data_IF_067329994435
#
_entry.id   IF_067329994435
#
_cell.length_a   1.000
_cell.length_b   1.000
_cell.length_c   1.000
_cell.angle_alpha   90.00
_cell.angle_beta   90.00
_cell.angle_gamma   90.00
#
_symmetry.space_group_name_H-M   'P 1'
#
loop_
_entity.id
_entity.type
_entity.pdbx_description
1 polymer ?
#
# COMPACT_ATOMS: atom_id res chain seq x y z
N UNK A 1 29.77 -29.54 -13.41
CA UNK A 1 28.88 -30.29 -12.38
C UNK A 1 28.10 -28.37 -12.46
N UNK A 2 27.32 -28.80 -12.41
CA UNK A 2 26.43 -27.75 -12.53
C UNK A 2 26.47 -26.96 -10.57
N UNK A 3 27.01 -25.86 -10.32
CA UNK A 3 27.34 -24.80 -8.61
C UNK A 3 26.19 -25.50 -8.15
N UNK A 4 25.90 -26.04 -6.92
CA UNK A 4 25.17 -25.65 -6.21
C UNK A 4 24.80 -24.33 -6.03
N UNK A 5 24.03 -23.27 -5.69
CA UNK A 5 23.92 -21.87 -5.28
C UNK A 5 23.64 -22.17 -3.49
N UNK A 6 24.06 -21.61 -3.03
CA UNK A 6 23.47 -21.28 -1.75
C UNK A 6 22.57 -20.62 -1.50
N UNK A 7 21.72 -20.84 -0.33
CA UNK A 7 20.40 -19.71 -0.02
C UNK A 7 20.84 -18.52 -0.31
N UNK A 8 21.80 -17.88 0.53
CA UNK A 8 22.19 -16.92 0.30
C UNK A 8 22.50 -16.09 -1.29
N UNK A 9 23.06 -17.01 -1.53
CA UNK A 9 23.68 -16.44 -3.73
C UNK A 9 22.04 -16.65 -3.92
N UNK A 10 20.93 -17.26 -4.13
CA UNK A 10 20.23 -16.76 -4.42
C UNK A 10 19.27 -16.04 -4.23
N UNK A 11 18.81 -15.72 -2.52
CA UNK A 11 18.08 -14.48 -2.63
C UNK A 11 19.20 -13.39 -2.64
N UNK A 12 20.61 -12.96 -2.47
CA UNK A 12 21.02 -12.40 -3.11
C UNK A 12 20.60 -11.80 -4.62
N UNK A 13 20.69 -13.08 -5.35
CA UNK A 13 20.05 -12.91 -7.14
C UNK A 13 18.57 -12.39 -6.83
N UNK A 14 17.90 -13.11 -5.93
CA UNK A 14 16.33 -12.44 -6.13
C UNK A 14 16.20 -11.14 -5.94
N UNK A 15 17.21 -10.36 -4.92
CA UNK A 15 16.85 -9.03 -4.18
C UNK A 15 17.48 -7.99 -5.66
N UNK A 16 18.39 -8.39 -5.96
CA UNK A 16 18.99 -7.47 -7.55
C UNK A 16 17.65 -7.91 -8.33
N UNK A 17 17.34 -8.73 -8.92
CA UNK A 17 16.32 -9.14 -10.21
C UNK A 17 15.15 -8.53 -9.44
N UNK A 18 14.38 -8.41 -8.69
CA UNK A 18 13.36 -7.55 -7.98
C UNK A 18 13.39 -6.33 -8.10
N UNK A 19 14.58 -5.53 -7.62
CA UNK A 19 15.18 -4.24 -7.85
C UNK A 19 14.92 -3.87 -9.28
N UNK A 20 15.59 -4.77 -10.18
CA UNK A 20 15.98 -4.34 -11.49
C UNK A 20 14.36 -4.31 -12.15
N UNK A 21 14.04 -5.09 -11.70
CA UNK A 21 11.67 -4.91 -11.87
C UNK A 21 11.32 -4.26 -11.65
N UNK A 22 11.46 -3.87 -10.53
CA UNK A 22 10.78 -2.79 -9.79
C UNK A 22 10.80 -1.29 -10.81
N UNK A 23 12.39 -1.00 -11.22
CA UNK A 23 12.41 0.18 -12.14
C UNK A 23 11.86 0.19 -13.20
N UNK A 24 11.68 -1.11 -13.78
CA UNK A 24 11.57 -1.08 -15.43
C UNK A 24 9.99 -1.43 -15.57
N UNK A 25 9.26 -2.06 -14.58
CA UNK A 25 7.61 -2.39 -14.28
C UNK A 25 7.76 -0.50 -14.07
N UNK A 26 7.89 0.02 -13.34
CA UNK A 26 7.44 1.73 -13.28
C UNK A 26 7.58 2.21 -14.47
N UNK A 27 8.61 2.00 -14.81
CA UNK A 27 8.97 3.24 -16.31
C UNK A 27 8.16 2.64 -17.55
N UNK A 28 7.87 1.20 -17.75
CA UNK A 28 6.89 0.41 -19.20
C UNK A 28 5.93 0.06 -18.67
N UNK A 29 5.62 0.04 -17.23
CA UNK A 29 4.34 -0.58 -17.10
C UNK A 29 4.84 -2.20 -16.96
N UNK A 30 4.09 -2.88 -16.38
CA UNK A 30 4.31 -4.68 -15.77
C UNK A 30 4.30 -5.62 -17.37
N UNK A 31 3.54 -5.08 -18.26
CA UNK A 31 3.37 -5.24 -20.23
C UNK A 31 4.25 -4.84 -21.08
N UNK A 32 4.77 -3.76 -20.82
CA UNK A 32 5.85 -3.59 -21.24
C UNK A 32 7.54 -3.89 -20.71
N UNK A 33 7.74 -5.05 -20.38
CA UNK A 33 8.97 -5.60 -19.80
C UNK A 33 8.35 -6.77 -20.47
N UNK A 34 9.33 -7.19 -20.72
CA UNK A 34 10.09 -8.79 -20.85
C UNK A 34 11.13 -9.59 -19.99
N UNK A 35 11.16 -10.48 -19.40
CA UNK A 35 12.21 -11.11 -18.93
C UNK A 35 13.53 -11.34 -19.14
N UNK A 36 13.88 -11.24 -20.79
CA UNK A 36 15.08 -11.28 -21.38
C UNK A 36 15.36 -9.96 -21.23
N UNK A 37 14.73 -8.71 -20.85
CA UNK A 37 14.94 -7.61 -20.89
C UNK A 37 15.48 -7.21 -19.26
N UNK A 38 14.94 -7.81 -18.33
CA UNK A 38 15.57 -8.41 -16.97
C UNK A 38 16.77 -8.67 -16.75
N UNK A 39 16.67 -9.52 -17.56
CA UNK A 39 18.51 -10.48 -17.83
C UNK A 39 19.73 -9.73 -17.96
N UNK A 40 18.88 -8.59 -19.46
CA UNK A 40 19.79 -8.31 -19.84
C UNK A 40 20.40 -6.78 -18.68
N UNK A 41 19.59 -6.45 -18.33
CA UNK A 41 19.69 -5.30 -17.30
C UNK A 41 20.55 -5.79 -16.54
N UNK A 42 20.63 -7.05 -15.88
CA UNK A 42 21.44 -8.05 -14.77
C UNK A 42 22.71 -8.71 -15.52
N UNK A 43 22.82 -8.19 -16.95
CA UNK A 43 24.16 -8.93 -17.35
C UNK A 43 23.78 -10.49 -17.10
N UNK A 44 22.94 -11.05 -17.38
CA UNK A 44 22.90 -12.99 -17.04
C UNK A 44 22.08 -13.09 -18.89
N UNK A 45 22.36 -14.11 -18.42
CA UNK A 45 21.41 -15.04 -19.87
C UNK A 45 19.96 -15.07 -19.94
N UNK A 46 19.19 -15.31 -20.80
CA UNK A 46 17.41 -15.45 -20.37
C UNK A 46 17.08 -15.96 -19.74
N UNK A 47 17.73 -17.20 -19.84
CA UNK A 47 17.23 -18.08 -19.11
C UNK A 47 17.52 -18.24 -17.24
N UNK A 48 18.26 -17.51 -17.18
CA UNK A 48 18.79 -17.38 -15.69
C UNK A 48 17.72 -16.64 -14.34
N UNK A 49 16.75 -15.55 -14.86
CA UNK A 49 15.58 -15.44 -14.00
C UNK A 49 14.63 -16.95 -13.69
N UNK A 50 14.61 -17.96 -14.39
CA UNK A 50 13.34 -19.06 -14.49
C UNK A 50 14.05 -19.88 -13.37
N UNK A 51 15.67 -19.71 -13.08
CA UNK A 51 15.52 -20.45 -12.26
C UNK A 51 15.25 -20.08 -10.55
N UNK A 52 14.41 -18.96 -10.68
CA UNK A 52 14.04 -18.35 -9.19
C UNK A 52 12.72 -17.95 -9.40
N UNK A 53 12.58 -17.54 -10.37
CA UNK A 53 11.28 -17.10 -10.49
C UNK A 53 10.42 -18.15 -11.19
N UNK A 54 8.73 -18.29 -11.53
CA UNK A 54 8.32 -19.37 -12.59
C UNK A 54 7.98 -18.33 -14.15
N UNK A 55 7.54 -17.46 -13.77
CA UNK A 55 7.22 -16.31 -14.64
C UNK A 55 7.18 -14.81 -14.21
N UNK A 56 6.99 -13.97 -15.83
CA UNK A 56 6.78 -12.61 -14.94
C UNK A 56 6.33 -11.93 -13.79
N UNK A 57 4.69 -13.19 -13.53
CA UNK A 57 4.14 -12.55 -12.45
C UNK A 57 4.41 -12.75 -11.22
N UNK A 58 5.40 -13.74 -11.29
CA UNK A 58 5.79 -14.04 -10.04
C UNK A 58 6.77 -13.07 -9.57
N UNK A 59 7.48 -12.38 -10.31
CA UNK A 59 8.56 -11.49 -10.35
C UNK A 59 8.12 -10.36 -9.90
N UNK A 60 6.85 -10.22 -10.86
CA UNK A 60 6.04 -8.82 -10.51
C UNK A 60 4.98 -8.60 -8.74
N UNK A 61 4.89 -10.18 -8.53
CA UNK A 61 4.53 -10.04 -7.32
C UNK A 61 5.22 -10.06 -6.30
N UNK A 62 6.65 -11.00 -5.99
CA UNK A 62 7.72 -10.39 -5.46
C UNK A 62 7.98 -9.14 -5.16
N UNK A 63 8.16 -8.19 -6.43
CA UNK A 63 8.43 -6.68 -6.26
C UNK A 63 7.16 -5.96 -5.70
N UNK A 64 5.85 -6.40 -5.52
CA UNK A 64 5.00 -5.93 -4.85
C UNK A 64 5.06 -6.25 -3.34
N UNK A 65 5.15 -7.64 -2.67
CA UNK A 65 5.13 -7.89 -2.24
C UNK A 65 6.58 -6.85 -0.98
N UNK A 66 7.69 -6.70 -1.61
CA UNK A 66 9.22 -6.31 -0.83
C UNK A 66 8.58 -4.42 -0.73
N UNK A 67 7.62 -4.37 -1.67
CA UNK A 67 7.29 -2.78 -1.90
C UNK A 67 6.31 -3.04 -0.44
N UNK A 68 5.46 -3.48 -0.66
CA UNK A 68 4.32 -3.71 0.96
C UNK A 68 5.00 -4.11 2.28
N UNK A 69 6.08 -4.75 2.47
CA UNK A 69 6.75 -4.65 3.28
C UNK A 69 7.83 -3.48 3.67
N UNK A 70 8.17 -3.00 2.70
CA UNK A 70 9.11 -1.67 3.01
C UNK A 70 7.91 -0.60 3.82
N UNK A 71 6.44 -0.44 2.96
CA UNK A 71 5.67 0.00 3.30
C UNK A 71 5.28 0.05 4.80
N UNK A 72 5.13 -1.18 5.21
CA UNK A 72 4.69 -1.87 6.63
C UNK A 72 5.39 -1.00 7.86
N UNK A 73 6.81 -1.74 7.65
CA UNK A 73 8.19 -1.12 8.20
C UNK A 73 8.41 0.26 8.56
N UNK A 74 7.98 1.39 7.59
CA UNK A 74 7.68 2.64 7.59
C UNK A 74 6.60 2.96 8.38
N UNK A 75 5.33 2.44 8.95
CA UNK A 75 4.46 2.49 9.22
C UNK A 75 4.51 2.02 10.95
N UNK A 76 4.89 0.57 10.75
CA UNK A 76 5.08 0.20 12.08
C UNK A 76 6.53 0.93 13.11
N UNK A 77 7.16 1.34 12.17
CA UNK A 77 8.19 2.37 12.96
C UNK A 77 8.00 3.95 13.25
N UNK A 78 7.00 4.31 12.86
CA UNK A 78 6.57 5.56 13.18
C UNK A 78 5.25 5.11 14.11
N UNK A 79 4.38 4.31 14.42
CA UNK A 79 3.93 4.02 15.36
C UNK A 79 4.30 3.75 16.75
N UNK A 80 5.95 3.07 16.79
CA UNK A 80 6.58 2.68 17.90
C UNK A 80 7.12 3.90 18.63
N UNK A 81 6.71 4.72 18.10
CA UNK A 81 7.25 6.33 18.74
C UNK A 81 6.52 6.59 20.26
N UNK A 82 7.18 7.15 20.69
CA UNK A 82 6.36 7.57 22.36
C UNK A 82 5.49 8.71 21.83
N UNK A 83 4.34 8.58 22.54
CA UNK A 83 3.11 9.25 22.16
C UNK A 83 1.60 8.71 22.95
N UNK A 84 0.37 9.63 22.58
CA UNK A 84 -0.57 9.19 22.64
C UNK A 84 -1.12 8.70 21.19
N UNK A 85 -2.20 8.30 21.98
CA UNK A 85 -2.62 7.22 20.11
C UNK A 85 -2.47 8.93 19.02
N UNK A 86 -3.24 9.94 19.10
CA UNK A 86 -3.63 11.17 18.72
C UNK A 86 -1.75 11.53 17.27
N UNK A 87 -1.20 11.19 18.70
CA UNK A 87 0.40 11.34 18.03
C UNK A 87 0.92 10.33 16.99
N UNK A 88 0.48 9.31 17.93
CA UNK A 88 1.30 8.08 16.94
C UNK A 88 0.19 8.08 15.41
N UNK A 89 -1.25 8.24 15.58
CA UNK A 89 -1.75 8.38 14.10
C UNK A 89 -1.06 9.51 13.02
N UNK A 90 -1.17 10.43 13.99
CA UNK A 90 -0.07 12.20 12.93
C UNK A 90 0.86 11.08 12.45
N UNK A 91 2.04 10.32 13.28
CA UNK A 91 3.10 9.74 12.51
C UNK A 91 2.83 8.69 11.78
N UNK A 92 2.34 7.84 11.78
CA UNK A 92 1.42 6.58 10.75
C UNK A 92 1.44 7.40 9.49
N UNK A 93 0.47 8.81 10.08
CA UNK A 93 0.03 9.81 8.85
C UNK A 93 1.10 10.29 7.63
N UNK A 94 2.20 10.72 8.66
CA UNK A 94 3.14 11.01 7.79
C UNK A 94 4.46 10.15 7.18
N UNK A 95 3.93 9.30 7.95
CA UNK A 95 5.12 8.43 7.57
C UNK A 95 4.59 7.47 6.20
N UNK A 96 3.18 7.32 5.87
CA UNK A 96 2.59 6.93 4.71
C UNK A 96 3.04 7.94 3.72
N UNK A 97 2.33 9.40 4.23
CA UNK A 97 2.39 10.44 2.45
C UNK A 97 4.64 10.52 2.09
N UNK A 98 5.29 10.17 3.33
CA UNK A 98 6.46 10.56 3.50
C UNK A 98 7.38 9.30 2.42
N UNK A 99 6.61 7.80 2.60
CA UNK A 99 6.84 6.85 1.65
C UNK A 99 6.28 7.02 0.43
N UNK A 100 5.72 7.34 0.58
CA UNK A 100 4.78 7.25 -0.69
C UNK A 100 5.14 8.72 -2.05
N UNK A 101 5.68 9.73 -1.34
CA UNK A 101 6.41 10.47 -1.95
C UNK A 101 8.16 10.60 -2.70
N UNK A 102 8.84 9.61 -1.70
CA UNK A 102 10.06 8.84 -1.27
C UNK A 102 10.07 7.93 -2.52
N UNK A 103 9.16 7.00 -2.56
CA UNK A 103 9.18 5.83 -3.15
C UNK A 103 7.85 5.62 -3.92
N UNK A 104 7.88 6.69 -5.37
CA UNK A 104 6.50 6.56 -5.61
C UNK A 104 5.99 5.94 -6.88
N UNK A 105 7.44 5.14 -7.23
CA UNK A 105 7.27 4.11 -8.18
C UNK A 105 6.72 2.57 -7.26
N UNK A 106 7.41 2.65 -6.12
CA UNK A 106 6.77 0.68 -5.17
C UNK A 106 5.66 1.46 -5.19
N UNK A 107 4.92 2.77 -4.50
CA UNK A 107 3.89 3.21 -4.37
C UNK A 107 2.78 2.97 -5.55
N UNK A 108 3.29 2.92 -6.27
CA UNK A 108 2.54 2.99 -7.84
C UNK A 108 2.13 1.30 -8.22
N UNK A 109 2.99 0.84 -7.91
CA UNK A 109 3.14 -0.90 -8.23
C UNK A 109 2.57 -1.51 -7.23
N UNK A 110 2.35 -0.79 -6.34
CA UNK A 110 1.90 -1.33 -4.91
C UNK A 110 -0.28 -1.94 -5.37
N UNK A 111 -0.43 -0.52 -6.19
CA UNK A 111 -1.65 0.03 -6.02
C UNK A 111 -2.19 -0.13 -7.58
N UNK A 112 -1.72 0.23 -8.49
CA UNK A 112 -2.79 0.35 -9.52
C UNK A 112 -2.49 -0.96 -10.71
N UNK A 113 -2.03 -2.01 -10.25
CA UNK A 113 -2.26 -3.62 -10.82
C UNK A 113 -3.37 -4.25 -10.47
N UNK A 114 -4.28 -5.05 -11.27
CA UNK A 114 -5.00 -5.44 -10.84
C UNK A 114 -4.86 -6.94 -9.75
N UNK A 115 -5.41 -7.03 -9.30
CA UNK A 115 -5.43 -8.15 -7.99
C UNK A 115 -4.68 -9.47 -8.31
N UNK A 116 -3.76 -10.27 -8.33
CA UNK A 116 -3.73 -11.33 -8.82
C UNK A 116 -4.04 -12.26 -8.11
N UNK A 117 -4.28 -14.00 -8.69
CA UNK A 117 -4.96 -14.71 -7.45
C UNK A 117 -4.20 -15.15 -6.49
N UNK A 118 -4.70 -14.55 -5.59
CA UNK A 118 -4.35 -14.65 -3.98
C UNK A 118 -3.70 -16.37 -3.43
N UNK A 119 -3.97 -17.00 -4.20
CA UNK A 119 -3.93 -18.45 -3.99
C UNK A 119 -2.72 -18.95 -4.58
N UNK A 120 -2.33 -18.26 -5.44
CA UNK A 120 -0.94 -18.36 -6.50
C UNK A 120 0.22 -17.71 -6.12
N UNK A 121 -0.08 -16.46 -5.00
CA UNK A 121 0.96 -15.29 -4.73
C UNK A 121 1.17 -14.91 -3.06
N UNK A 122 0.81 -16.61 -2.46
CA UNK A 122 0.75 -16.31 -0.20
C UNK A 122 1.43 -14.99 0.11
N UNK A 123 2.84 -15.24 -0.68
CA UNK A 123 3.70 -14.34 0.29
C UNK A 123 3.17 -12.27 0.10
N UNK A 124 2.42 -12.12 -1.60
CA UNK A 124 1.74 -10.59 -1.41
C UNK A 124 0.45 -10.67 -0.66
N UNK A 125 -0.16 -11.42 -0.53
CA UNK A 125 -1.20 -11.46 0.12
C UNK A 125 -0.61 -11.12 1.90
N UNK A 126 -0.16 -11.81 2.17
CA UNK A 126 1.17 -11.72 3.51
C UNK A 126 1.33 -10.34 3.22
N UNK A 127 2.07 -9.82 2.86
CA UNK A 127 2.68 -8.61 2.87
C UNK A 127 1.48 -7.45 2.46
N UNK A 128 0.61 -7.54 1.80
CA UNK A 128 -0.68 -6.45 1.42
C UNK A 128 -1.50 -6.24 2.98
N UNK A 129 -1.19 -7.83 3.30
CA UNK A 129 -2.57 -7.75 4.57
C UNK A 129 -1.63 -7.28 5.76
N UNK A 130 -0.21 -7.28 6.22
CA UNK A 130 0.50 -6.55 7.13
C UNK A 130 0.37 -5.17 6.98
N UNK A 131 0.62 -4.70 5.79
CA UNK A 131 0.11 -3.19 5.10
C UNK A 131 -0.83 -2.32 5.51
N UNK A 132 -1.76 -3.27 5.19
CA UNK A 132 -3.17 -2.61 6.15
C UNK A 132 -3.31 -2.39 6.98
N UNK A 133 -2.82 -3.91 7.98
CA UNK A 133 -3.16 -3.82 9.40
C UNK A 133 -2.32 -2.74 10.13
N UNK A 134 -0.97 -2.22 9.30
CA UNK A 134 -0.01 -1.28 9.83
C UNK A 134 -0.63 0.20 9.69
N UNK A 135 -2.03 0.61 8.48
CA UNK A 135 -2.20 1.83 8.52
C UNK A 135 -3.88 1.66 9.23
N UNK A 136 -4.05 0.80 9.61
CA UNK A 136 -5.53 0.70 10.16
C UNK A 136 -5.21 0.56 12.04
N UNK A 137 -4.55 -0.14 12.66
CA UNK A 137 -4.42 -0.10 14.19
C UNK A 137 -4.46 0.79 14.34
N UNK A 138 -3.94 2.23 14.20
CA UNK A 138 -3.49 3.09 14.98
C UNK A 138 -5.57 3.63 14.67
N UNK A 139 -6.35 3.79 13.94
CA UNK A 139 -7.60 4.10 14.08
C UNK A 139 -8.37 3.19 15.49
N UNK A 140 -8.19 2.11 15.64
CA UNK A 140 -8.27 1.50 16.31
C UNK A 140 -8.30 2.38 18.04
N UNK A 141 -7.00 2.67 18.05
CA UNK A 141 -6.55 3.07 19.40
C UNK A 141 -7.18 4.45 19.53
N UNK A 142 -7.41 5.32 18.63
CA UNK A 142 -8.29 6.41 18.57
C UNK A 142 -9.68 6.21 19.00
N UNK A 143 -9.75 5.05 18.65
CA UNK A 143 -11.60 5.09 19.10
C UNK A 143 -11.49 4.49 21.09
N UNK A 144 -10.22 3.64 21.17
CA UNK A 144 -10.11 3.00 22.50
C UNK A 144 -9.78 4.62 23.29
N UNK A 145 -9.21 5.11 22.88
CA UNK A 145 -8.68 6.47 23.73
C UNK A 145 -9.87 7.42 23.94
N UNK A 146 -11.47 7.01 23.57
CA UNK A 146 -12.83 7.84 22.67
C UNK A 146 -12.52 9.44 22.04
N UNK A 147 -11.16 9.33 20.94
CA UNK A 147 -11.01 10.28 20.52
C UNK A 147 -12.03 10.40 18.78
N UNK A 148 -12.02 9.08 18.60
CA UNK A 148 -13.04 8.85 17.56
C UNK A 148 -14.18 7.72 17.91
N UNK A 149 -15.36 7.98 17.24
CA UNK A 149 -16.22 7.08 17.30
C UNK A 149 -16.79 6.20 16.34
N UNK A 150 -17.45 5.21 16.08
CA UNK A 150 -17.75 4.43 15.00
C UNK A 150 -17.15 3.00 14.57
N UNK A 151 -17.44 2.65 13.33
CA UNK A 151 -16.50 1.24 13.15
C UNK A 151 -14.91 1.48 12.42
N UNK A 152 -14.09 0.96 13.25
CA UNK A 152 -12.52 0.95 13.13
C UNK A 152 -12.25 0.45 11.31
N UNK A 153 -12.62 -0.10 11.20
CA UNK A 153 -12.70 -0.69 9.54
C UNK A 153 -13.05 0.61 9.13
N UNK A 154 -14.37 0.95 8.70
CA UNK A 154 -14.77 2.13 8.10
C UNK A 154 -14.17 3.03 7.75
N UNK A 155 -13.73 3.76 8.90
CA UNK A 155 -13.07 4.98 9.73
C UNK A 155 -11.43 4.85 8.56
N UNK A 156 -10.87 3.41 9.14
CA UNK A 156 -9.23 3.40 8.87
C UNK A 156 -9.74 3.47 7.13
N UNK A 157 -10.31 2.69 6.24
CA UNK A 157 -10.60 2.91 4.59
C UNK A 157 -10.87 4.24 4.36
N UNK A 158 -11.84 5.21 5.02
CA UNK A 158 -12.32 6.35 4.92
C UNK A 158 -10.89 7.24 4.56
N UNK A 159 -10.00 7.28 5.63
CA UNK A 159 -8.78 7.72 5.58
C UNK A 159 -7.53 7.15 4.67
N UNK A 160 -7.68 6.11 4.62
CA UNK A 160 -6.78 5.21 3.58
C UNK A 160 -7.10 5.66 2.17
N UNK A 161 -8.58 5.73 1.77
CA UNK A 161 -8.96 6.47 0.89
C UNK A 161 -8.25 7.65 0.14
N UNK A 162 -8.75 8.51 1.44
CA UNK A 162 -8.72 10.01 1.79
C UNK A 162 -7.30 10.14 1.13
N UNK A 163 -6.19 9.94 1.71
CA UNK A 163 -4.09 9.86 1.79
C UNK A 163 -4.29 9.02 0.22
N UNK A 164 -4.50 8.07 -0.06
CA UNK A 164 -3.91 7.58 -0.96
C UNK A 164 -4.42 8.14 -2.79
N UNK A 165 -6.33 9.26 -2.62
CA UNK A 165 -6.26 9.67 -3.11
C UNK A 165 -5.83 10.92 -3.68
N UNK A 166 -5.67 11.28 -2.50
CA UNK A 166 -4.78 13.11 -2.72
C UNK A 166 -3.33 13.00 -3.19
N UNK A 167 -2.27 11.51 -2.48
CA UNK A 167 -1.30 11.22 -2.84
C UNK A 167 -1.66 10.82 -4.64
N UNK A 168 -2.23 10.33 -5.43
CA UNK A 168 -2.54 9.47 -6.33
C UNK A 168 -2.38 10.91 -7.20
N UNK A 169 -3.27 11.87 -6.57
CA UNK A 169 -3.67 13.25 -7.35
C UNK A 169 -2.44 14.15 -7.84
N UNK A 170 -1.52 13.70 -6.53
CA UNK A 170 -0.34 15.09 -6.60
C UNK A 170 0.60 14.10 -7.47
N UNK A 171 0.84 12.98 -7.46
CA UNK A 171 1.88 12.44 -8.70
C UNK A 171 1.65 12.24 -9.80
N UNK A 172 0.51 12.52 -10.17
CA UNK A 172 -0.44 12.51 -11.09
C UNK A 172 -0.29 14.31 -11.81
N UNK A 173 0.78 15.24 -10.93
CA UNK A 173 0.10 16.54 -11.12
C UNK A 173 -0.82 17.10 -11.28
N UNK A 174 -2.57 16.56 -10.92
CA UNK A 174 -3.31 16.71 -11.20
C UNK A 174 -4.00 17.61 -9.39
N UNK A 175 -3.26 17.76 -9.14
CA UNK A 175 -3.56 19.03 -7.79
C UNK A 175 -3.29 20.83 -8.14
N UNK A 176 -4.17 21.59 -7.59
CA UNK A 176 -3.34 23.03 -7.69
C UNK A 176 -2.41 23.40 -7.05
N UNK A 177 -1.93 24.27 -7.71
CA UNK A 177 -0.91 24.80 -6.91
C UNK A 177 -1.02 25.73 -5.68
N UNK A 178 -2.51 25.90 -5.61
CA UNK A 178 -2.97 26.57 -4.01
C UNK A 178 -4.45 26.05 -4.37
N UNK A 179 -4.90 25.66 -2.62
CA UNK A 179 -3.69 25.35 -1.57
C UNK A 179 -2.68 24.67 -2.60
N UNK A 180 -1.81 24.24 -1.71
CA UNK A 180 -0.01 22.94 -1.65
C UNK A 180 -0.71 21.78 -1.14
N UNK A 181 -0.75 20.94 -1.50
CA UNK A 181 -0.96 19.17 -1.59
C UNK A 181 -0.64 19.18 0.56
N UNK A 182 0.43 19.74 1.36
CA UNK A 182 0.38 19.55 2.73
C UNK A 182 -0.99 19.86 3.40
N UNK A 183 -0.85 21.09 2.69
CA UNK A 183 -2.66 22.25 3.65
C UNK A 183 -3.72 20.77 3.14
N UNK A 184 -3.68 21.04 1.89
CA UNK A 184 -4.96 20.27 1.08
C UNK A 184 -5.07 18.86 2.13
N UNK A 185 -4.30 17.93 2.18
CA UNK A 185 -4.34 16.75 2.86
C UNK A 185 -4.29 16.88 4.84
N UNK A 186 -4.25 18.13 5.45
CA UNK A 186 -4.45 18.57 6.68
C UNK A 186 -5.63 19.09 6.49
N UNK A 187 -6.47 19.80 5.85
CA UNK A 187 -8.10 20.11 5.74
C UNK A 187 -8.86 18.49 5.83
N UNK A 188 -8.53 17.82 4.50
CA UNK A 188 -9.14 16.70 4.08
C UNK A 188 -8.93 15.76 5.57
N UNK A 189 -7.73 15.93 6.02
CA UNK A 189 -7.56 14.60 7.55
C UNK A 189 -8.71 15.09 8.84
N UNK A 190 -8.47 16.48 8.70
CA UNK A 190 -9.68 17.29 9.78
C UNK A 190 -10.56 17.27 9.43
N UNK A 191 -11.15 17.32 8.58
CA UNK A 191 -12.70 17.05 7.97
C UNK A 191 -12.92 15.84 8.51
N UNK A 192 -12.60 14.77 8.30
CA UNK A 192 -12.38 13.07 8.48
C UNK A 192 -12.78 12.78 9.99
N UNK A 193 -11.65 13.68 11.03
CA UNK A 193 -11.25 13.05 12.03
C UNK A 193 -12.74 13.77 12.84
N UNK A 194 -13.45 14.83 12.31
CA UNK A 194 -14.45 15.69 12.71
C UNK A 194 -15.57 14.93 12.49
N UNK A 195 -15.98 14.56 11.23
CA UNK A 195 -16.81 13.56 11.00
C UNK A 195 -17.02 12.55 12.11
N UNK A 196 -15.75 11.62 11.89
CA UNK A 196 -15.68 10.47 12.85
C UNK A 196 -15.87 10.76 14.33
N UNK A 197 -15.81 12.31 14.87
CA UNK A 197 -16.18 12.10 16.58
C UNK A 197 -17.55 12.62 16.75
N UNK A 198 -18.36 12.93 15.10
CA UNK A 198 -19.65 13.48 15.76
C UNK A 198 -20.70 12.08 15.30
N UNK A 199 -20.38 11.40 14.62
CA UNK A 199 -20.83 10.02 13.88
C UNK A 199 -22.02 9.39 15.39
N UNK A 200 -21.46 9.32 16.36
CA UNK A 200 -21.89 8.99 17.43
C UNK A 200 -23.99 9.54 17.19
N UNK A 201 -24.40 10.27 16.84
CA UNK A 201 -25.49 11.02 17.14
C UNK A 201 -26.12 10.49 15.24
N UNK A 202 -25.43 9.75 14.21
CA UNK A 202 -26.67 9.70 13.15
C UNK A 202 -26.51 8.62 12.95
N UNK A 203 -27.45 7.77 12.93
CA UNK A 203 -27.78 6.28 12.86
C UNK A 203 -27.98 6.08 11.27
N UNK A 204 -26.95 4.99 10.86
CA UNK A 204 -26.70 4.85 9.19
C UNK A 204 -28.16 4.22 9.10
N UNK A 205 -29.39 5.14 8.80
CA UNK A 205 -30.73 4.36 8.32
C UNK A 205 -30.53 3.79 7.17
N UNK A 206 -30.57 2.35 7.24
CA UNK A 206 -31.02 0.93 6.82
C UNK A 206 -31.63 1.08 5.72
N UNK A 207 -31.16 1.82 4.44
CA UNK A 207 -31.95 1.70 3.47
C UNK A 207 -32.42 0.74 2.42
N UNK A 208 -32.22 -0.50 3.49
CA UNK A 208 -32.65 -2.05 2.91
C UNK A 208 -34.24 -2.67 3.48
N UNK A 209 -34.61 -1.64 4.70
CA UNK A 209 -35.82 -1.53 5.62
C UNK A 209 -37.01 -1.55 4.18
N UNK A 210 -36.36 -0.22 2.92
CA UNK A 210 -37.66 0.06 2.13
C UNK A 210 -38.36 -0.89 0.69
N UNK A 211 -37.16 -1.75 0.49
CA UNK A 211 -37.19 -2.39 -0.57
C UNK A 211 -38.41 -3.75 0.08
N UNK A 212 -38.53 -3.84 1.35
CA UNK A 212 -39.60 -5.33 1.12
C UNK A 212 -40.98 -4.91 1.64
N UNK A 213 -41.56 -3.56 2.02
CA UNK A 213 -42.76 -3.48 1.83
C UNK A 213 -43.40 -2.70 0.82
N UNK A 214 -42.98 -2.35 -0.22
CA UNK A 214 -43.38 -2.18 -1.97
C UNK A 214 -43.66 -3.78 -2.65
N UNK A 215 -44.22 -4.97 -1.95
CA UNK A 215 -44.18 -5.86 -2.36
C UNK A 215 -45.56 -7.30 -1.47
N UNK A 216 -46.21 -6.36 -0.72
CA UNK A 216 -47.63 -7.28 0.01
C UNK A 216 -48.62 -6.31 -0.77
#
# INVERSE_FOLDING_TARGET
MPRILSTAEVEAFRTRLCGAAERLFAEHGPDGVSIRQLADELGCSAMTPYRYFRDKDDILAAVRAAAFDRFADAMDAAERKPGDAAAKSRAVGEAYVRFALKEPQAYRLMFDVSQPDPDRFPDLVRASTRARRAISVHVEMLIAEGVLVGDPELIGYAFWAANHGLIMLHLANKLPRKPDFQTLRRATMQLLIQGARTAANTPVTDRNRLKHEEKS
#
